data_IF_271570648548
#
_entry.id   IF_271570648548
#
_cell.length_a   1.000
_cell.length_b   1.000
_cell.length_c   1.000
_cell.angle_alpha   90.00
_cell.angle_beta   90.00
_cell.angle_gamma   90.00
#
_symmetry.space_group_name_H-M   'P 1'
#
loop_
_entity.id
_entity.type
_entity.pdbx_description
1 polymer ?
#
# COMPACT_ATOMS: atom_id res chain seq x y z
N UNK A 1 13.29 27.30 -9.20
CA UNK A 1 14.27 26.32 -9.06
C UNK A 1 13.66 25.80 -7.77
N UNK A 2 13.60 24.58 -7.54
CA UNK A 2 12.94 24.35 -6.24
C UNK A 2 14.23 24.06 -4.62
N UNK A 3 13.05 24.60 -4.08
CA UNK A 3 14.08 24.81 -2.43
C UNK A 3 14.23 23.45 -1.92
N UNK A 4 15.34 22.80 -1.64
CA UNK A 4 15.56 22.08 -0.40
C UNK A 4 14.91 22.60 0.72
N UNK A 5 13.58 21.96 0.91
CA UNK A 5 13.47 21.48 2.62
C UNK A 5 14.45 21.03 3.52
N UNK A 6 14.42 21.37 4.64
CA UNK A 6 15.20 20.82 5.87
C UNK A 6 14.90 21.46 6.65
N UNK A 7 14.91 20.19 8.08
CA UNK A 7 14.26 20.33 9.36
C UNK A 7 14.63 20.87 10.35
N UNK A 8 16.08 21.72 10.16
CA UNK A 8 16.57 22.35 10.89
C UNK A 8 18.12 21.25 11.75
N UNK A 9 17.65 19.55 11.52
CA UNK A 9 18.36 18.59 12.27
C UNK A 9 19.25 17.75 10.99
N UNK A 10 20.33 17.22 12.10
CA UNK A 10 21.37 16.60 11.08
C UNK A 10 21.50 15.12 11.42
N UNK A 11 21.67 14.23 10.43
CA UNK A 11 22.18 12.97 10.71
C UNK A 11 23.54 13.07 10.53
N UNK A 12 24.87 12.39 11.08
CA UNK A 12 26.06 12.93 11.10
C UNK A 12 26.18 11.12 10.82
N UNK A 13 27.17 11.30 9.92
CA UNK A 13 27.74 9.56 9.58
C UNK A 13 29.21 9.97 9.75
N UNK A 14 29.85 8.48 10.11
CA UNK A 14 31.37 8.21 10.36
C UNK A 14 32.31 8.81 9.79
N UNK A 15 31.80 9.47 8.57
CA UNK A 15 32.56 10.08 7.78
C UNK A 15 32.52 11.39 7.46
N UNK A 16 32.03 11.97 8.41
CA UNK A 16 31.83 13.42 8.78
C UNK A 16 30.43 14.26 7.75
N UNK A 17 30.27 13.14 6.62
CA UNK A 17 29.13 13.50 6.01
C UNK A 17 27.77 13.82 6.79
N UNK A 18 27.05 14.85 6.38
CA UNK A 18 25.68 14.98 7.31
C UNK A 18 24.50 15.31 6.22
N UNK A 19 23.62 14.83 7.03
CA UNK A 19 22.23 15.05 6.06
C UNK A 19 20.84 15.48 7.09
N UNK A 20 19.78 15.46 6.25
CA UNK A 20 19.20 15.91 7.38
C UNK A 20 18.24 14.99 8.47
N UNK A 21 17.96 14.94 9.47
CA UNK A 21 17.28 13.83 10.27
C UNK A 21 16.14 12.50 9.38
N UNK A 22 16.87 11.52 9.44
CA UNK A 22 16.01 10.66 8.85
C UNK A 22 14.75 9.67 10.09
N UNK A 23 14.65 10.50 11.28
CA UNK A 23 13.27 9.96 11.84
C UNK A 23 11.94 10.45 11.79
N UNK A 24 11.13 9.66 11.60
CA UNK A 24 10.12 10.20 11.17
C UNK A 24 9.07 9.97 9.58
N UNK A 25 10.71 9.67 8.93
CA UNK A 25 10.39 10.04 7.42
C UNK A 25 10.25 8.33 7.00
N UNK A 26 10.22 7.58 8.09
CA UNK A 26 10.10 5.80 7.81
C UNK A 26 11.31 5.43 6.73
N UNK A 27 11.27 4.34 6.91
CA UNK A 27 12.76 3.04 6.67
C UNK A 27 12.53 2.69 5.26
N UNK A 28 12.46 3.06 4.29
CA UNK A 28 12.32 2.25 3.01
C UNK A 28 13.36 1.09 2.92
N UNK A 29 13.94 1.41 3.23
CA UNK A 29 15.21 0.51 3.15
C UNK A 29 15.05 -0.91 4.31
N UNK A 30 14.15 -1.07 4.53
CA UNK A 30 13.87 -1.95 5.58
C UNK A 30 12.53 -2.67 5.13
N UNK A 31 11.88 -2.54 4.14
CA UNK A 31 11.26 -3.32 2.86
C UNK A 31 11.31 -3.94 2.60
N UNK A 32 10.93 -5.31 2.41
CA UNK A 32 10.83 -6.57 1.54
C UNK A 32 11.06 -6.03 0.02
N UNK A 33 11.64 -6.18 -0.59
CA UNK A 33 12.05 -5.64 -1.87
C UNK A 33 11.49 -6.59 -2.92
N UNK A 34 11.43 -7.93 -2.83
CA UNK A 34 11.29 -8.84 -3.38
C UNK A 34 9.72 -9.46 -2.93
N UNK A 35 9.07 -8.63 -2.25
CA UNK A 35 7.86 -8.68 -2.09
C UNK A 35 6.89 -7.40 -2.95
N UNK A 36 7.70 -6.17 -2.48
CA UNK A 36 7.03 -4.89 -3.48
C UNK A 36 7.64 -5.22 -4.66
N UNK A 37 8.50 -6.23 -5.59
CA UNK A 37 8.30 -6.45 -6.74
C UNK A 37 7.22 -7.18 -7.48
N UNK A 38 6.72 -8.23 -6.78
CA UNK A 38 5.59 -9.18 -6.76
C UNK A 38 4.39 -7.91 -6.43
N UNK A 39 4.31 -7.36 -5.94
CA UNK A 39 3.25 -6.50 -5.47
C UNK A 39 3.11 -5.20 -6.91
N UNK A 40 4.29 -4.49 -7.13
CA UNK A 40 4.19 -3.83 -8.59
C UNK A 40 3.91 -4.88 -9.80
N UNK A 41 4.23 -6.23 -9.68
CA UNK A 41 3.72 -6.72 -11.32
C UNK A 41 2.24 -7.05 -10.93
N UNK A 42 1.57 -7.11 -10.14
CA UNK A 42 0.49 -7.46 -9.78
C UNK A 42 -0.44 -6.07 -10.03
N UNK A 43 -0.08 -4.76 -9.65
CA UNK A 43 -0.51 -3.48 -10.40
C UNK A 43 -0.64 -3.79 -11.81
N UNK A 44 0.63 -4.07 -11.98
CA UNK A 44 0.99 -3.82 -13.96
C UNK A 44 -0.07 -4.93 -14.55
N UNK A 45 -0.23 -6.24 -13.70
CA UNK A 45 -1.37 -7.22 -14.18
C UNK A 45 -3.13 -6.33 -14.40
N UNK A 46 -2.86 -6.02 -13.10
CA UNK A 46 -3.99 -5.04 -12.93
C UNK A 46 -4.69 -4.09 -13.97
N UNK A 47 -3.81 -3.28 -14.51
CA UNK A 47 -3.58 -2.12 -15.55
C UNK A 47 -3.65 -2.70 -16.95
N UNK A 48 -3.39 -3.91 -17.43
CA UNK A 48 -3.27 -4.93 -18.49
C UNK A 48 -5.10 -4.60 -18.77
N UNK A 49 -5.47 -5.39 -17.50
CA UNK A 49 -6.90 -5.85 -17.56
C UNK A 49 -8.22 -4.84 -17.19
N UNK A 50 -7.90 -3.82 -16.42
CA UNK A 50 -8.80 -2.71 -16.43
C UNK A 50 -8.17 -1.04 -16.82
N UNK A 51 -7.27 -1.29 -16.94
CA UNK A 51 -6.39 0.32 -17.46
C UNK A 51 -5.91 1.00 -16.38
N UNK A 52 -4.64 1.85 -16.14
CA UNK A 52 -4.10 2.17 -15.50
C UNK A 52 -4.63 2.85 -14.65
N UNK A 53 -4.43 2.99 -12.74
CA UNK A 53 -5.55 3.44 -11.89
C UNK A 53 -6.81 3.01 -11.95
N UNK A 54 -7.52 2.34 -12.61
CA UNK A 54 -8.74 1.74 -12.02
C UNK A 54 -9.37 1.61 -10.77
N UNK A 55 -8.17 1.29 -9.57
CA UNK A 55 -8.92 0.71 -8.38
C UNK A 55 -9.41 2.83 -7.46
N UNK A 56 -8.52 3.64 -8.85
CA UNK A 56 -8.26 5.16 -7.59
C UNK A 56 -10.25 5.14 -8.04
N UNK A 57 -10.93 5.07 -9.07
CA UNK A 57 -12.33 5.21 -9.69
C UNK A 57 -13.08 5.47 -8.69
N UNK A 58 -12.95 4.65 -7.63
CA UNK A 58 -14.04 4.16 -6.24
C UNK A 58 -14.17 3.16 -6.33
N UNK A 59 -13.63 2.39 -5.88
CA UNK A 59 -14.20 0.88 -4.80
C UNK A 59 -14.35 1.20 -3.45
N UNK A 60 -15.65 0.45 -2.88
CA UNK A 60 -15.74 0.53 -1.62
C UNK A 60 -14.91 -0.04 -0.70
N UNK A 61 -14.81 -0.11 0.49
CA UNK A 61 -13.75 -1.14 1.66
C UNK A 61 -14.66 -2.11 1.52
N UNK A 62 -15.56 -2.45 1.61
CA UNK A 62 -16.19 -4.02 1.65
C UNK A 62 -15.45 -5.08 0.67
N UNK A 63 -15.71 -3.83 -0.59
CA UNK A 63 -14.75 -4.94 -1.96
C UNK A 63 -13.58 -5.14 -1.83
N UNK A 64 -12.94 -4.62 -1.05
CA UNK A 64 -11.58 -4.66 -0.85
C UNK A 64 -11.47 -5.98 -0.08
N UNK A 65 -11.82 -5.65 0.90
CA UNK A 65 -12.33 -6.37 2.32
C UNK A 65 -12.73 -7.90 2.11
N UNK A 66 -13.78 -8.10 1.29
CA UNK A 66 -14.18 -9.42 0.73
C UNK A 66 -13.44 -10.07 -0.14
N UNK A 67 -12.62 -9.32 -1.59
CA UNK A 67 -11.60 -10.26 -1.84
C UNK A 67 -10.17 -10.07 -1.59
N UNK A 68 -9.64 -9.47 -0.52
CA UNK A 68 -8.79 -10.20 0.15
C UNK A 68 -8.68 -11.02 0.63
N UNK A 69 -9.56 -11.28 1.89
CA UNK A 69 -10.31 -12.29 2.42
C UNK A 69 -10.17 -13.64 2.06
N UNK A 70 -11.09 -13.51 0.50
CA UNK A 70 -11.25 -14.82 -0.54
C UNK A 70 -10.10 -15.48 -0.66
N UNK A 71 -8.83 -14.01 -1.28
CA UNK A 71 -7.57 -14.84 -1.84
C UNK A 71 -6.69 -15.14 -0.98
N UNK A 72 -6.57 -15.10 0.64
CA UNK A 72 -6.09 -14.96 1.73
C UNK A 72 -6.29 -16.80 2.03
N UNK A 73 -8.07 -16.92 2.03
CA UNK A 73 -8.45 -18.37 2.18
C UNK A 73 -7.82 -19.26 0.63
N UNK A 74 -8.09 -18.92 -0.22
CA UNK A 74 -7.63 -19.67 -1.24
C UNK A 74 -6.11 -20.53 -0.96
N UNK A 75 -5.23 -19.14 -0.85
CA UNK A 75 -3.81 -18.95 -0.49
C UNK A 75 -3.73 -20.33 0.91
N UNK A 76 -4.35 -19.96 1.87
CA UNK A 76 -4.41 -21.35 2.88
C UNK A 76 -4.90 -22.40 2.90
N UNK A 77 -5.84 -22.76 1.32
CA UNK A 77 -6.33 -24.01 1.00
C UNK A 77 -5.34 -24.22 0.06
N UNK A 78 -3.76 -23.77 0.05
CA UNK A 78 -2.85 -24.50 -1.08
C UNK A 78 -3.18 -23.89 -2.82
N UNK A 79 -4.08 -23.17 -2.81
CA UNK A 79 -4.21 -22.83 -4.41
C UNK A 79 -3.49 -21.72 -4.42
N UNK A 80 -3.18 -22.23 -5.90
CA UNK A 80 -2.07 -21.81 -6.87
C UNK A 80 -1.85 -21.34 -8.26
N UNK A 81 -3.37 -21.13 -8.70
CA UNK A 81 -3.72 -20.88 -10.01
C UNK A 81 -3.07 -19.61 -10.29
N UNK A 82 -3.07 -18.28 -9.12
CA UNK A 82 -2.66 -17.81 -9.53
C UNK A 82 -1.77 -17.05 -7.69
N UNK A 83 -1.41 -15.82 -7.90
CA UNK A 83 -0.72 -14.99 -6.56
C UNK A 83 -1.95 -14.70 -5.54
N UNK A 84 -2.21 -15.43 -5.24
CA UNK A 84 -3.25 -15.46 -4.38
C UNK A 84 -3.06 -14.29 -2.74
N UNK A 85 -1.71 -14.58 -2.46
CA UNK A 85 -0.95 -13.79 -1.67
C UNK A 85 -0.97 -12.31 -1.93
N UNK A 86 -0.17 -12.61 -3.00
CA UNK A 86 -0.17 -10.45 -3.07
C UNK A 86 -1.33 -9.96 -3.69
N UNK A 87 -2.49 -11.08 -4.23
CA UNK A 87 -3.70 -10.35 -4.50
C UNK A 87 -4.31 -10.02 -3.19
N UNK A 88 -4.07 -10.68 -2.01
CA UNK A 88 -5.00 -10.06 -0.67
C UNK A 88 -4.15 -8.89 -0.30
N UNK A 89 -2.51 -9.00 -0.60
CA UNK A 89 -2.15 -7.64 -0.03
C UNK A 89 -2.73 -6.53 -1.02
N UNK A 90 -3.18 -6.59 -2.19
CA UNK A 90 -3.22 -5.22 -2.98
C UNK A 90 -4.94 -5.03 -2.40
N UNK A 91 -5.66 -5.72 -2.06
CA UNK A 91 -7.01 -5.35 -1.87
C UNK A 91 -6.59 -4.83 -0.60
N UNK A 92 -5.82 -5.11 0.81
CA UNK A 92 -5.34 -4.25 1.52
C UNK A 92 -4.96 -3.32 1.67
N UNK A 93 -4.19 -2.68 0.29
CA UNK A 93 -3.39 -1.30 0.03
C UNK A 93 -4.72 -0.72 -0.39
N UNK A 94 -5.75 -1.25 -1.19
CA UNK A 94 -7.04 -0.47 -1.87
C UNK A 94 -7.44 0.45 -0.18
N UNK A 95 -7.78 -0.51 0.70
CA UNK A 95 -8.12 -0.01 2.09
C UNK A 95 -7.25 0.96 2.45
N UNK A 96 -6.09 0.84 2.69
CA UNK A 96 -5.26 2.30 3.18
C UNK A 96 -5.52 3.19 2.53
N UNK A 97 -5.53 2.46 1.20
CA UNK A 97 -5.42 4.17 0.28
C UNK A 97 -6.51 5.06 0.36
N UNK A 98 -8.06 4.39 0.58
CA UNK A 98 -9.31 4.98 0.75
C UNK A 98 -9.13 5.68 2.36
N UNK A 99 -8.36 4.97 2.64
CA UNK A 99 -8.88 6.02 4.29
C UNK A 99 -8.17 7.30 4.11
N UNK A 100 -7.10 6.70 3.14
CA UNK A 100 -5.90 8.20 3.15
C UNK A 100 -7.07 9.89 2.10
N UNK A 101 -7.01 8.82 1.26
CA UNK A 101 -7.78 9.46 0.05
C UNK A 101 -9.15 9.56 0.05
N UNK A 102 -9.79 8.58 0.59
CA UNK A 102 -11.48 8.89 0.22
C UNK A 102 -12.35 8.51 1.64
N UNK A 103 -12.08 8.50 2.48
CA UNK A 103 -13.20 8.15 3.56
C UNK A 103 -14.41 8.19 3.27
N UNK A 104 -14.78 8.72 2.35
CA UNK A 104 -16.30 8.18 2.10
C UNK A 104 -16.61 7.28 1.48
N UNK A 105 -15.40 6.19 0.91
CA UNK A 105 -15.84 5.00 0.46
C UNK A 105 -14.95 3.79 1.80
N UNK A 106 -15.35 4.57 3.12
CA UNK A 106 -15.21 3.10 4.01
C UNK A 106 -16.75 2.96 4.82
N UNK A 107 -17.23 1.66 4.66
CA UNK A 107 -18.37 1.35 4.20
C UNK A 107 -18.37 0.06 5.25
N UNK A 108 -17.21 -0.36 6.33
CA UNK A 108 -16.80 -1.40 6.94
C UNK A 108 -17.75 -1.15 8.11
N UNK A 109 -18.85 -1.57 8.65
CA UNK A 109 -19.57 -1.13 9.67
C UNK A 109 -18.59 -0.71 11.27
N UNK A 110 -17.96 -1.57 11.62
CA UNK A 110 -16.86 -1.38 12.45
C UNK A 110 -16.16 -0.09 12.63
N UNK A 111 -15.62 0.15 11.36
CA UNK A 111 -14.94 1.69 11.25
C UNK A 111 -15.74 2.96 11.17
N UNK A 112 -16.82 2.76 10.83
CA UNK A 112 -17.69 4.07 10.58
C UNK A 112 -18.26 4.71 12.32
N UNK A 113 -17.45 6.67 11.73
CA UNK A 113 -18.02 7.19 13.28
C UNK A 113 -19.22 6.90 13.54
N UNK A 114 -19.47 6.71 15.00
CA UNK A 114 -20.79 7.22 15.71
C UNK A 114 -20.60 8.65 15.80
N UNK A 115 -21.76 9.49 15.41
CA UNK A 115 -22.29 10.96 15.87
C UNK A 115 -23.59 10.97 16.42
#
# INVERSE_FOLDING_TARGET
MATIKDSGERTQFDSGAVRDMHEGKGRFDLLPMCVLMRLAQHYENGCQKYGDRNWEKGIPCHSFADSAMRHFVKYMDGQNDEDHLIAAIWNLCGIAWNEEKRPDLMDIPARLSEE
#
